data_IF_415671692163
#
_entry.id   IF_415671692163
#
_cell.length_a   1.000
_cell.length_b   1.000
_cell.length_c   1.000
_cell.angle_alpha   90.00
_cell.angle_beta   90.00
_cell.angle_gamma   90.00
#
_symmetry.space_group_name_H-M   'P 1'
#
loop_
_entity.id
_entity.type
_entity.pdbx_description
1 polymer ?
#
# COMPACT_ATOMS: atom_id res chain seq x y z
N UNK A 1 -29.51 -26.13 -7.02
CA UNK A 1 -29.60 -25.23 -5.94
C UNK A 1 -28.37 -25.10 -4.96
N UNK A 2 -27.38 -24.27 -5.68
CA UNK A 2 -26.31 -23.34 -4.66
C UNK A 2 -26.93 -22.52 -3.69
N UNK A 3 -26.75 -22.68 -2.45
CA UNK A 3 -27.51 -21.90 -1.37
C UNK A 3 -26.09 -20.87 -1.04
N UNK A 4 -26.28 -19.22 -1.19
CA UNK A 4 -25.48 -18.55 -1.00
C UNK A 4 -24.45 -18.59 0.51
N UNK A 5 -23.40 -18.71 0.22
CA UNK A 5 -22.21 -18.62 1.37
C UNK A 5 -21.82 -17.05 1.69
N UNK A 6 -22.64 -16.67 2.61
CA UNK A 6 -22.50 -15.22 3.04
C UNK A 6 -20.94 -14.63 3.10
N UNK A 7 -20.45 -14.26 2.68
CA UNK A 7 -19.06 -12.97 2.77
C UNK A 7 -19.13 -12.22 3.89
N UNK A 8 -18.35 -13.01 5.27
CA UNK A 8 -18.58 -12.50 6.49
C UNK A 8 -17.31 -11.70 6.53
N UNK A 9 -18.10 -10.21 7.23
CA UNK A 9 -17.33 -9.15 7.68
C UNK A 9 -16.83 -9.62 8.99
N UNK A 10 -15.34 -10.10 8.94
CA UNK A 10 -15.03 -10.27 10.72
C UNK A 10 -14.36 -8.66 10.62
N UNK A 11 -14.95 -7.76 11.77
CA UNK A 11 -14.62 -7.06 12.56
C UNK A 11 -12.90 -6.90 13.39
N UNK A 12 -12.32 -8.37 13.29
CA UNK A 12 -11.16 -8.05 14.05
C UNK A 12 -9.57 -8.17 12.92
N UNK A 13 -9.30 -7.12 12.84
CA UNK A 13 -8.10 -6.47 11.97
C UNK A 13 -6.96 -7.59 12.22
N UNK A 14 -6.84 -8.52 11.32
CA UNK A 14 -5.91 -8.81 10.67
C UNK A 14 -5.79 -9.33 9.43
N UNK A 15 -5.33 -8.85 8.65
CA UNK A 15 -4.77 -9.01 6.66
C UNK A 15 -3.80 -9.87 6.50
N UNK A 16 -3.95 -11.31 7.28
CA UNK A 16 -3.30 -12.11 6.89
C UNK A 16 -3.18 -11.96 5.19
N UNK A 17 -2.63 -12.87 4.13
CA UNK A 17 -2.41 -13.07 2.64
C UNK A 17 -3.70 -13.72 2.64
N UNK A 18 -4.60 -13.04 2.58
CA UNK A 18 -5.62 -14.29 2.49
C UNK A 18 -6.53 -13.17 0.97
N UNK A 19 -7.31 -13.89 -0.03
CA UNK A 19 -7.72 -12.76 -0.99
C UNK A 19 -8.52 -11.97 -0.62
N UNK A 20 -8.90 -11.51 0.16
CA UNK A 20 -10.01 -10.25 0.95
C UNK A 20 -9.30 -9.07 0.50
N UNK A 21 -8.17 -9.22 0.22
CA UNK A 21 -6.60 -7.96 0.72
C UNK A 21 -7.44 -7.28 -0.89
N UNK A 22 -7.32 -8.35 -1.72
CA UNK A 22 -7.46 -8.02 -3.03
C UNK A 22 -8.92 -7.48 -3.67
N UNK A 23 -10.55 -7.89 -3.23
CA UNK A 23 -11.28 -7.18 -3.00
C UNK A 23 -11.72 -5.77 -2.76
N UNK A 24 -10.50 -5.54 -1.41
CA UNK A 24 -10.51 -4.27 -0.52
C UNK A 24 -9.70 -3.20 -1.49
N UNK A 25 -8.50 -3.44 -2.20
CA UNK A 25 -7.54 -3.13 -3.26
C UNK A 25 -8.37 -2.68 -4.49
N UNK A 26 -9.62 -3.25 -5.10
CA UNK A 26 -10.46 -2.81 -6.26
C UNK A 26 -9.54 -3.45 -7.52
N UNK A 27 -9.11 -4.57 -7.18
CA UNK A 27 -8.16 -5.35 -8.30
C UNK A 27 -8.75 -6.34 -8.98
N UNK A 28 -9.73 -6.26 -9.76
CA UNK A 28 -10.56 -7.40 -10.50
C UNK A 28 -10.02 -8.22 -11.52
N UNK A 29 -8.41 -8.30 -11.68
CA UNK A 29 -7.73 -9.31 -12.40
C UNK A 29 -6.95 -10.21 -12.02
N UNK A 30 -6.66 -10.73 -10.41
CA UNK A 30 -5.79 -11.62 -10.02
C UNK A 30 -6.69 -13.02 -10.03
N UNK A 31 -6.31 -13.84 -10.25
CA UNK A 31 -7.15 -15.59 -10.25
C UNK A 31 -6.87 -15.38 -8.61
N UNK A 32 -7.67 -15.75 -7.73
CA UNK A 32 -7.82 -16.73 -6.14
C UNK A 32 -8.23 -18.09 -6.83
N UNK A 33 -7.48 -18.83 -6.62
CA UNK A 33 -7.68 -20.07 -6.74
C UNK A 33 -6.95 -20.54 -5.33
N UNK A 34 -7.51 -20.68 -3.99
CA UNK A 34 -7.12 -21.51 -2.72
C UNK A 34 -6.54 -22.90 -2.87
N UNK A 35 -5.33 -22.63 -2.02
CA UNK A 35 -4.74 -23.70 -1.97
C UNK A 35 -5.49 -24.66 -1.13
N UNK A 36 -5.11 -26.07 -1.31
CA UNK A 36 -6.06 -26.29 -0.22
C UNK A 36 -6.17 -27.02 1.15
N UNK A 37 -6.83 -27.31 1.97
CA UNK A 37 -6.57 -27.01 3.60
C UNK A 37 -5.84 -28.08 3.60
N UNK A 38 -4.74 -27.15 4.05
CA UNK A 38 -3.51 -28.14 4.87
C UNK A 38 -2.42 -26.99 4.75
N UNK A 39 -2.27 -26.25 3.55
CA UNK A 39 -0.82 -25.60 3.36
C UNK A 39 -1.02 -24.05 4.26
N UNK A 40 0.10 -23.98 5.41
CA UNK A 40 -0.12 -22.96 6.17
C UNK A 40 0.61 -21.92 5.34
N UNK A 41 1.59 -22.26 3.90
CA UNK A 41 2.30 -21.53 3.04
C UNK A 41 1.15 -20.20 1.96
N UNK A 42 1.26 -19.25 2.38
CA UNK A 42 0.49 -18.50 1.64
C UNK A 42 0.95 -18.75 -0.21
N UNK A 43 0.04 -19.16 -1.33
CA UNK A 43 0.52 -19.55 -2.13
C UNK A 43 1.52 -18.84 -2.75
N UNK A 44 2.37 -19.16 -3.33
CA UNK A 44 3.47 -18.51 -3.61
C UNK A 44 3.53 -17.59 -5.18
N UNK A 45 2.51 -17.09 -5.26
CA UNK A 45 1.52 -16.39 -6.53
C UNK A 45 1.10 -15.23 -6.61
N UNK A 46 1.11 -14.64 -5.69
CA UNK A 46 0.75 -13.34 -5.37
C UNK A 46 2.04 -12.58 -5.81
N UNK A 47 2.55 -12.09 -7.18
CA UNK A 47 3.42 -11.45 -7.55
C UNK A 47 2.89 -9.66 -7.04
N UNK A 48 4.29 -9.82 -6.08
CA UNK A 48 5.27 -8.48 -5.73
C UNK A 48 4.50 -8.41 -4.14
N UNK A 49 3.84 -9.41 -3.18
CA UNK A 49 3.35 -9.53 -2.16
C UNK A 49 4.38 -9.97 -1.00
N UNK A 50 4.86 -9.90 -0.16
CA UNK A 50 5.56 -10.56 0.91
C UNK A 50 5.22 -10.61 2.12
N UNK A 51 5.03 -11.56 2.69
CA UNK A 51 4.76 -11.85 3.85
C UNK A 51 5.65 -12.33 5.10
N UNK A 52 5.49 -11.38 6.45
CA UNK A 52 6.79 -11.92 7.47
C UNK A 52 5.95 -13.46 7.83
N UNK A 53 7.04 -14.19 8.49
CA UNK A 53 6.77 -15.40 9.09
C UNK A 53 5.40 -15.60 9.97
N UNK A 54 5.03 -14.90 10.70
CA UNK A 54 3.81 -14.41 11.43
C UNK A 54 2.60 -14.44 10.60
N UNK A 55 2.63 -14.30 9.40
CA UNK A 55 1.58 -14.47 8.26
C UNK A 55 1.06 -13.17 7.95
N UNK A 56 2.00 -11.60 8.55
CA UNK A 56 1.64 -10.27 8.42
C UNK A 56 1.94 -10.16 7.15
N UNK A 57 1.52 -9.23 6.15
CA UNK A 57 1.85 -8.73 4.91
C UNK A 57 3.10 -7.48 5.54
N UNK A 58 4.20 -7.86 4.69
CA UNK A 58 5.21 -7.27 5.05
C UNK A 58 5.98 -6.13 3.83
N UNK A 59 5.69 -6.54 2.65
CA UNK A 59 5.85 -5.47 1.58
C UNK A 59 5.22 -5.88 0.43
N UNK A 60 4.99 -4.87 -0.34
CA UNK A 60 3.91 -4.74 -1.54
C UNK A 60 4.93 -4.41 -2.32
N UNK A 61 4.74 -4.58 -3.42
CA UNK A 61 5.45 -4.01 -4.94
C UNK A 61 4.64 -5.15 -6.20
N UNK A 62 3.10 -4.03 -6.53
CA UNK A 62 2.49 -4.39 -7.67
C UNK A 62 2.61 -3.01 -8.56
N UNK A 63 3.06 -3.97 -9.90
CA UNK A 63 3.25 -2.83 -11.26
C UNK A 63 1.39 -2.91 -11.90
N UNK A 64 1.75 -2.05 -12.70
CA UNK A 64 0.84 -2.08 -13.71
C UNK A 64 -0.75 -1.28 -13.23
N UNK A 65 -0.88 -0.97 -12.65
CA UNK A 65 -2.33 -0.61 -11.93
C UNK A 65 -2.80 -0.23 -13.00
N UNK A 66 -3.10 0.07 -14.20
CA UNK A 66 -3.84 0.48 -14.94
C UNK A 66 -4.62 2.05 -14.64
N UNK A 67 -4.16 2.70 -14.58
CA UNK A 67 -5.09 4.08 -13.84
C UNK A 67 -5.73 4.38 -12.42
N UNK A 68 -5.87 3.28 -11.73
CA UNK A 68 -6.48 3.23 -10.62
C UNK A 68 -5.74 4.50 -9.35
N UNK A 69 -6.40 4.77 -8.19
CA UNK A 69 -6.72 5.11 -7.44
C UNK A 69 -5.77 4.32 -5.98
N UNK A 70 -5.09 5.17 -5.15
CA UNK A 70 -4.54 4.46 -4.15
C UNK A 70 -5.23 4.64 -2.71
N UNK A 71 -5.90 3.27 -2.96
CA UNK A 71 -7.09 3.17 -1.77
C UNK A 71 -6.70 3.27 -0.84
N UNK A 72 -7.68 4.08 0.40
CA UNK A 72 -7.36 4.53 1.71
C UNK A 72 -7.24 3.26 3.10
N UNK A 73 -7.58 1.84 2.45
CA UNK A 73 -7.21 0.37 2.43
C UNK A 73 -6.66 0.02 3.36
N UNK A 74 -5.20 0.52 2.34
CA UNK A 74 -3.75 0.34 2.35
C UNK A 74 -3.52 0.57 4.13
N UNK A 75 -4.21 1.64 4.27
CA UNK A 75 -3.08 1.93 6.19
C UNK A 75 -4.13 1.27 7.05
N UNK A 76 -4.39 0.07 6.72
CA UNK A 76 -4.79 -1.16 7.93
C UNK A 76 -3.95 -1.91 7.82
N UNK A 77 -2.72 -1.59 6.86
CA UNK A 77 -1.71 -3.16 7.06
C UNK A 77 -0.57 -2.24 7.68
N UNK A 78 -0.76 -2.41 9.36
CA UNK A 78 0.30 -2.04 10.40
C UNK A 78 1.64 -2.28 10.59
N UNK A 79 1.49 -3.56 9.70
CA UNK A 79 3.05 -4.03 9.78
C UNK A 79 3.78 -3.99 8.41
N UNK A 80 3.00 -3.60 7.29
CA UNK A 80 3.42 -3.12 6.19
C UNK A 80 4.79 -2.11 6.28
N UNK A 81 6.45 -2.40 5.93
CA UNK A 81 7.46 -2.00 6.12
C UNK A 81 7.43 -1.20 4.24
N UNK A 82 7.35 -1.92 3.56
CA UNK A 82 7.90 -1.36 2.10
C UNK A 82 6.49 -1.71 1.47
N UNK A 83 6.16 0.12 0.68
CA UNK A 83 5.61 0.03 -0.63
C UNK A 83 6.02 0.40 -1.19
N UNK A 84 5.80 -0.54 -2.92
CA UNK A 84 6.11 0.00 -4.04
C UNK A 84 5.44 -0.18 -4.53
N UNK A 85 4.63 1.56 -5.62
CA UNK A 85 4.01 1.17 -6.62
C UNK A 85 4.29 1.87 -7.63
N UNK A 86 5.37 1.72 -7.85
CA UNK A 86 6.29 2.40 -8.82
C UNK A 86 5.96 2.60 -10.66
N UNK A 87 5.09 3.12 -11.45
CA UNK A 87 4.97 2.84 -12.47
C UNK A 87 4.02 2.56 -12.79
N UNK A 88 2.51 2.58 -11.70
CA UNK A 88 1.37 2.17 -11.55
C UNK A 88 0.17 2.64 -12.57
N UNK A 89 0.69 3.75 -12.86
CA UNK A 89 -0.18 4.95 -13.89
C UNK A 89 -1.08 5.45 -13.18
N UNK A 90 -0.78 5.48 -11.27
CA UNK A 90 -1.62 5.65 -10.57
C UNK A 90 -2.02 7.39 -10.55
N UNK A 91 -3.20 7.41 -10.13
CA UNK A 91 -3.96 8.70 -9.90
C UNK A 91 -4.62 9.07 -8.78
N UNK A 92 -5.37 10.56 -8.81
CA UNK A 92 -5.73 11.36 -7.48
C UNK A 92 -4.71 11.68 -6.51
N UNK A 93 -4.98 11.66 -5.20
CA UNK A 93 -4.19 12.27 -4.23
C UNK A 93 -3.51 10.65 -3.34
N UNK A 94 -2.77 11.29 -2.88
CA UNK A 94 -1.91 10.29 -1.89
C UNK A 94 -2.63 10.22 -0.70
N UNK A 95 -3.58 8.98 -0.14
CA UNK A 95 -4.58 9.15 1.43
C UNK A 95 -3.90 9.24 2.34
N UNK A 96 -4.06 10.58 2.88
CA UNK A 96 -3.72 10.52 4.82
C UNK A 96 -3.47 8.97 5.57
N UNK A 97 -4.59 8.31 5.22
CA UNK A 97 -4.65 6.80 5.70
C UNK A 97 -3.33 6.60 5.72
N UNK A 98 -2.37 6.09 4.71
CA UNK A 98 -1.16 5.43 4.89
C UNK A 98 -0.35 5.82 6.15
N UNK A 99 -0.59 7.11 6.65
CA UNK A 99 0.22 7.35 7.94
C UNK A 99 -0.46 6.45 9.20
N UNK A 100 -1.40 5.24 8.92
CA UNK A 100 -1.41 4.59 10.07
C UNK A 100 -0.65 3.43 9.72
N UNK A 101 0.20 3.15 8.31
CA UNK A 101 1.10 1.72 8.75
C UNK A 101 2.71 2.27 8.95
N UNK A 102 2.12 2.45 10.69
CA UNK A 102 3.35 2.80 11.87
C UNK A 102 4.58 2.15 11.62
N UNK A 103 4.62 1.21 10.50
CA UNK A 103 6.54 0.62 10.65
C UNK A 103 6.68 0.59 9.08
N UNK A 104 6.02 1.99 7.95
CA UNK A 104 6.39 1.93 7.12
C UNK A 104 7.65 2.33 7.09
N UNK A 105 8.88 1.76 6.17
CA UNK A 105 9.86 2.34 6.12
C UNK A 105 10.35 3.02 5.00
N UNK A 106 9.70 2.53 3.38
CA UNK A 106 9.36 2.75 2.27
C UNK A 106 8.42 3.42 1.73
N UNK A 107 8.16 4.47 1.02
CA UNK A 107 6.86 4.51 0.37
C UNK A 107 7.46 5.31 -1.14
N UNK A 108 7.39 4.19 -1.95
CA UNK A 108 8.23 4.43 -3.23
C UNK A 108 6.83 4.01 -4.46
N UNK A 109 6.37 5.92 -4.71
CA UNK A 109 4.91 6.49 -5.49
C UNK A 109 5.70 6.75 -7.22
N UNK A 110 6.97 6.50 -6.76
CA UNK A 110 7.39 7.31 -8.38
C UNK A 110 6.67 7.07 -9.85
N UNK A 111 6.88 7.96 -10.69
CA UNK A 111 6.75 7.55 -12.15
C UNK A 111 4.93 7.42 -12.00
N UNK A 112 3.74 7.95 -11.62
CA UNK A 112 2.64 7.92 -11.45
C UNK A 112 2.25 9.19 -12.21
N UNK A 113 1.03 9.37 -12.23
CA UNK A 113 -0.28 10.38 -12.03
C UNK A 113 -0.70 11.23 -11.07
N UNK A 114 -0.50 11.17 -9.76
CA UNK A 114 -0.55 11.61 -8.45
C UNK A 114 -0.66 13.16 -8.69
N UNK A 115 -1.33 13.60 -8.09
CA UNK A 115 -2.22 15.25 -8.01
C UNK A 115 -2.27 15.38 -6.59
N UNK A 116 -2.51 16.48 -6.44
CA UNK A 116 -2.54 17.24 -4.99
C UNK A 116 -1.35 17.62 -4.50
N UNK A 117 -1.38 18.14 -3.33
CA UNK A 117 -0.26 17.96 -2.24
C UNK A 117 0.07 16.78 -1.55
N UNK A 118 1.37 17.07 -0.76
CA UNK A 118 1.32 15.61 0.39
C UNK A 118 0.71 15.94 1.06
N UNK A 119 0.36 14.31 2.27
CA UNK A 119 -0.24 14.75 3.21
C UNK A 119 0.46 14.83 4.13
N UNK A 120 0.18 15.90 5.46
CA UNK A 120 0.95 16.26 5.96
C UNK A 120 0.96 15.19 7.04
N UNK A 121 0.30 14.60 7.48
CA UNK A 121 0.06 12.75 8.12
C UNK A 121 1.10 12.03 8.01
N UNK A 122 1.91 11.83 6.56
CA UNK A 122 2.82 11.15 6.48
C UNK A 122 4.00 11.96 7.45
N UNK A 123 4.03 12.94 7.97
CA UNK A 123 5.27 13.29 8.52
C UNK A 123 5.20 12.46 10.02
N UNK A 124 4.07 11.80 10.45
CA UNK A 124 3.56 11.19 11.64
C UNK A 124 4.69 9.67 11.65
N UNK A 125 5.21 9.37 10.55
CA UNK A 125 5.49 7.86 10.01
C UNK A 125 7.09 8.20 10.68
N UNK A 126 7.37 8.12 11.97
CA UNK A 126 8.76 7.70 12.62
C UNK A 126 9.80 6.75 12.14
N UNK A 127 9.00 5.58 11.30
CA UNK A 127 9.81 4.86 10.96
C UNK A 127 10.20 4.89 9.43
N UNK A 128 9.25 6.19 8.78
CA UNK A 128 9.82 6.33 7.12
C UNK A 128 10.95 7.07 7.06
N UNK A 129 11.86 6.47 6.17
CA UNK A 129 13.36 6.68 5.98
C UNK A 129 13.27 7.08 4.83
N UNK A 130 12.24 6.22 3.57
CA UNK A 130 12.45 7.04 2.27
C UNK A 130 11.18 7.23 1.34
N UNK A 131 11.03 8.29 1.55
CA UNK A 131 9.61 8.97 0.35
C UNK A 131 10.27 9.44 -0.90
N UNK A 132 9.89 8.45 -1.83
CA UNK A 132 9.91 8.81 -3.36
C UNK A 132 8.44 8.65 -3.77
N UNK A 133 8.62 9.96 -4.74
CA UNK A 133 7.51 10.91 -5.16
C UNK A 133 7.61 11.37 -6.43
N UNK A 134 9.02 11.22 -6.79
CA UNK A 134 9.08 11.82 -8.51
C UNK A 134 8.33 11.35 -9.20
N UNK A 135 8.50 12.26 -10.67
CA UNK A 135 7.80 11.86 -11.97
C UNK A 135 6.44 11.70 -11.24
N UNK A 136 5.67 12.58 -11.08
CA UNK A 136 4.36 13.01 -10.65
C UNK A 136 3.79 13.92 -10.70
N UNK A 137 2.66 14.64 -10.83
CA UNK A 137 2.02 16.17 -10.81
C UNK A 137 1.91 16.21 -9.06
N UNK A 138 2.44 16.34 -8.65
CA UNK A 138 2.11 17.29 -6.63
C UNK A 138 2.78 18.07 -7.03
N UNK A 139 1.81 18.53 -6.14
CA UNK A 139 1.53 20.64 -6.12
C UNK A 139 1.35 20.78 -4.90
N UNK A 140 1.48 21.85 -4.63
CA UNK A 140 1.14 22.67 -3.36
C UNK A 140 2.45 22.98 -2.58
N UNK A 141 2.66 23.39 -1.33
CA UNK A 141 3.72 23.37 -0.28
C UNK A 141 3.84 22.13 0.46
N UNK A 142 5.23 22.27 0.42
CA UNK A 142 5.47 20.93 1.56
C UNK A 142 5.24 20.81 2.95
N UNK A 143 4.75 20.17 3.56
CA UNK A 143 3.85 20.17 4.70
C UNK A 143 5.36 20.20 5.70
N UNK A 144 5.20 20.72 6.72
CA UNK A 144 6.06 21.50 7.68
C UNK A 144 6.38 19.97 8.64
N UNK A 145 5.73 18.92 8.93
CA UNK A 145 5.73 17.54 9.63
C UNK A 145 6.87 16.74 8.59
N UNK A 146 6.81 16.75 7.27
CA UNK A 146 7.38 16.28 6.59
C UNK A 146 8.69 16.50 6.66
N UNK A 147 9.05 17.96 6.85
CA UNK A 147 10.04 18.59 6.52
C UNK A 147 11.06 18.43 8.25
N UNK A 148 9.94 18.44 8.90
CA UNK A 148 10.70 17.97 10.17
C UNK A 148 10.42 16.84 10.63
N UNK A 149 10.66 15.83 9.69
CA UNK A 149 10.86 14.14 10.14
C UNK A 149 11.92 13.80 10.59
N UNK A 150 12.29 13.28 12.09
CA UNK A 150 13.26 12.76 12.11
C UNK A 150 14.14 11.79 11.51
N UNK A 151 13.35 10.82 10.89
CA UNK A 151 13.72 9.46 9.98
C UNK A 151 13.78 9.42 8.73
N UNK A 152 13.42 10.22 8.02
CA UNK A 152 13.41 10.78 6.54
C UNK A 152 15.16 11.08 5.82
N UNK A 153 15.34 9.94 5.61
CA UNK A 153 17.02 10.45 4.95
C UNK A 153 16.59 10.57 3.06
N UNK A 154 16.03 10.12 2.75
CA UNK A 154 15.68 10.39 1.05
C UNK A 154 14.35 10.94 0.86
N UNK A 155 14.19 11.98 0.56
CA UNK A 155 12.99 12.28 0.46
C UNK A 155 13.56 12.85 -1.23
N UNK A 156 12.85 11.88 -2.34
CA UNK A 156 12.82 12.56 -3.75
C UNK A 156 11.52 12.99 -3.97
N UNK A 157 11.33 14.34 -4.62
CA UNK A 157 10.01 15.50 -5.42
C UNK A 157 10.46 15.79 -6.82
N UNK A 158 11.83 15.35 -7.32
CA UNK A 158 11.83 15.63 -8.33
C UNK A 158 11.01 15.35 -9.67
N UNK A 159 10.85 16.52 -10.69
CA UNK A 159 9.99 16.56 -11.77
C UNK A 159 8.43 16.31 -11.59
N UNK A 160 8.05 16.91 -10.69
CA UNK A 160 7.01 16.83 -9.99
C UNK A 160 5.93 18.43 -11.21
#
# INVERSE_FOLDING_TARGET
MWRRSHCYFDEQFKFRCSCALQLKLGYSRWNCSLPRLGDITPPARWEGIQCTDSGHVDSISVKNLAGDVISPSLGRLQFVRIIDLESGKLRGQIPPELANCSRLETLNLMNNELSEGLPGELGNLTALSKLLVSRNKLGGEIPRSIAASPSLSIFNLSAN
#
